data_IF_312028030235
#
_entry.id   IF_312028030235
#
_cell.length_a   1.000
_cell.length_b   1.000
_cell.length_c   1.000
_cell.angle_alpha   90.00
_cell.angle_beta   90.00
_cell.angle_gamma   90.00
#
_symmetry.space_group_name_H-M   'P 1'
#
loop_
_entity.id
_entity.type
_entity.pdbx_description
1 polymer ?
#
# COMPACT_ATOMS: atom_id res chain seq x y z
N UNK A 1 14.53 -21.49 -1.84
CA UNK A 1 13.97 -20.45 -1.02
C UNK A 1 12.53 -19.84 -2.06
N UNK A 2 12.78 -19.24 -2.69
CA UNK A 2 11.92 -18.29 -3.69
C UNK A 2 10.93 -18.99 -3.98
N UNK A 3 10.76 -20.23 -4.62
CA UNK A 3 9.58 -20.81 -4.98
C UNK A 3 8.90 -21.68 -3.97
N UNK A 4 9.22 -22.12 -3.02
CA UNK A 4 8.79 -22.13 -1.21
C UNK A 4 8.10 -20.86 -1.06
N UNK A 5 8.59 -19.30 -0.76
CA UNK A 5 8.24 -18.88 -0.10
C UNK A 5 6.57 -18.54 -1.15
N UNK A 6 7.03 -18.82 -3.07
CA UNK A 6 5.89 -17.98 -3.29
C UNK A 6 4.49 -18.99 -3.79
N UNK A 7 4.93 -20.02 -3.30
CA UNK A 7 3.75 -21.15 -2.74
C UNK A 7 3.41 -21.33 -1.13
N UNK A 8 4.18 -20.36 -0.59
CA UNK A 8 3.25 -20.41 1.04
C UNK A 8 2.70 -18.40 0.51
N UNK A 9 3.07 -17.37 0.10
CA UNK A 9 2.17 -16.63 -0.33
C UNK A 9 1.45 -16.99 -1.03
N UNK A 10 0.98 -17.45 -2.23
CA UNK A 10 -0.08 -17.89 -2.76
C UNK A 10 -0.98 -18.59 -2.04
N UNK A 11 -0.66 -19.71 -1.49
CA UNK A 11 -1.79 -20.27 -0.41
C UNK A 11 -2.28 -19.74 0.56
N UNK A 12 -1.72 -17.85 1.34
CA UNK A 12 -1.77 -17.42 1.94
C UNK A 12 -3.00 -16.91 0.97
N UNK A 13 -2.35 -16.10 -0.18
CA UNK A 13 -3.26 -15.14 -1.11
C UNK A 13 -4.98 -16.05 -1.15
N UNK A 14 -4.56 -16.98 -1.50
CA UNK A 14 -6.10 -18.03 -2.14
C UNK A 14 -6.51 -18.22 -0.85
N UNK A 15 -6.36 -18.42 0.44
CA UNK A 15 -6.87 -19.11 1.70
C UNK A 15 -7.92 -17.68 2.25
N UNK A 16 -6.38 -16.31 2.20
CA UNK A 16 -7.63 -14.95 2.79
C UNK A 16 -8.68 -14.58 1.81
N UNK A 17 -8.08 -14.36 0.76
CA UNK A 17 -8.48 -13.48 -0.53
C UNK A 17 -9.94 -13.99 -1.11
N UNK A 18 -8.97 -15.33 -2.16
CA UNK A 18 -9.97 -15.98 -2.66
C UNK A 18 -11.56 -16.91 -2.35
N UNK A 19 -10.74 -17.99 -1.48
CA UNK A 19 -11.33 -18.88 -0.61
C UNK A 19 -12.04 -18.34 0.31
N UNK A 20 -12.04 -17.19 0.91
CA UNK A 20 -12.32 -16.81 2.45
C UNK A 20 -13.62 -15.91 2.07
N UNK A 21 -15.19 -16.45 2.44
CA UNK A 21 -16.26 -15.98 1.59
C UNK A 21 -16.65 -14.65 2.91
N UNK A 22 -17.09 -13.82 2.13
CA UNK A 22 -17.26 -12.56 3.38
C UNK A 22 -18.55 -13.06 4.75
N UNK A 23 -19.33 -14.51 4.41
CA UNK A 23 -20.29 -14.54 5.45
C UNK A 23 -19.43 -14.78 6.33
N UNK A 24 -18.26 -16.18 6.09
CA UNK A 24 -17.70 -16.84 7.39
C UNK A 24 -17.09 -15.61 7.94
N UNK A 25 -16.38 -14.52 7.39
CA UNK A 25 -15.87 -13.23 8.18
C UNK A 25 -16.72 -12.49 8.67
N UNK A 26 -18.14 -12.43 8.71
CA UNK A 26 -19.23 -11.92 9.45
C UNK A 26 -19.43 -13.21 10.80
N UNK A 27 -19.59 -14.33 10.20
CA UNK A 27 -20.12 -14.85 11.25
C UNK A 27 -19.02 -15.56 12.22
N UNK A 28 -17.61 -15.87 11.75
CA UNK A 28 -16.64 -15.99 12.41
C UNK A 28 -16.37 -15.58 14.10
N UNK A 29 -17.17 -14.85 14.25
CA UNK A 29 -17.29 -13.33 15.49
C UNK A 29 -17.97 -14.24 16.25
N UNK A 30 -18.77 -14.74 16.26
CA UNK A 30 -20.03 -15.15 16.98
C UNK A 30 -19.87 -17.11 16.89
N UNK A 31 -19.83 -17.47 16.16
CA UNK A 31 -19.87 -19.05 15.75
C UNK A 31 -18.23 -19.32 15.13
N UNK A 32 -16.95 -19.80 15.98
CA UNK A 32 -15.60 -20.38 16.07
C UNK A 32 -15.70 -21.37 14.70
N UNK A 33 -16.47 -22.14 14.53
CA UNK A 33 -16.65 -23.36 13.69
C UNK A 33 -16.37 -22.17 11.44
N UNK A 34 -16.68 -21.58 11.94
CA UNK A 34 -16.21 -20.64 10.56
C UNK A 34 -14.48 -20.37 10.46
N UNK A 35 -14.10 -19.96 11.61
CA UNK A 35 -12.43 -19.92 11.84
C UNK A 35 -11.61 -21.27 11.14
N UNK A 36 -12.51 -22.21 11.87
CA UNK A 36 -11.79 -23.28 11.46
C UNK A 36 -11.85 -23.89 10.25
N UNK A 37 -13.36 -23.86 9.49
CA UNK A 37 -13.59 -24.05 8.08
C UNK A 37 -12.14 -23.10 7.45
N UNK A 38 -12.36 -21.94 7.77
CA UNK A 38 -11.13 -21.22 6.87
C UNK A 38 -9.81 -21.96 7.10
N UNK A 39 -9.53 -21.76 8.46
CA UNK A 39 -8.51 -22.48 8.43
C UNK A 39 -7.93 -24.18 8.21
N UNK A 40 -9.24 -24.67 8.15
CA UNK A 40 -9.26 -25.85 7.20
C UNK A 40 -8.87 -25.75 5.43
N UNK A 41 -9.14 -24.81 4.79
CA UNK A 41 -8.85 -24.01 3.49
C UNK A 41 -6.86 -24.08 3.83
N UNK A 42 -6.75 -23.70 4.57
CA UNK A 42 -5.14 -23.06 4.59
C UNK A 42 -4.65 -24.60 4.53
N UNK A 43 -5.30 -25.19 5.50
CA UNK A 43 -4.11 -26.70 5.69
C UNK A 43 -4.41 -27.56 4.32
N UNK A 44 -5.80 -27.17 3.63
CA UNK A 44 -6.01 -28.16 2.18
C UNK A 44 -5.30 -27.69 1.41
N UNK A 45 -5.02 -26.22 0.98
CA UNK A 45 -4.03 -25.52 0.30
C UNK A 45 -2.53 -25.77 0.33
N UNK A 46 -2.07 -25.91 1.67
CA UNK A 46 -0.69 -25.93 1.87
C UNK A 46 -0.25 -27.75 1.64
N UNK A 47 -1.56 -28.50 2.11
CA UNK A 47 -0.66 -30.41 1.89
C UNK A 47 -1.06 -30.57 0.04
N UNK A 48 -1.56 -29.97 -0.65
CA UNK A 48 -2.03 -30.16 -1.87
C UNK A 48 -0.75 -29.55 -2.54
N UNK A 49 -0.01 -27.67 -1.98
CA UNK A 49 1.02 -27.33 -2.94
C UNK A 49 2.59 -28.34 -2.70
N UNK A 50 2.45 -28.84 -1.31
CA UNK A 50 3.54 -29.92 -0.69
C UNK A 50 3.68 -31.04 -0.72
N UNK A 51 2.18 -31.90 -1.58
CA UNK A 51 2.06 -33.39 -1.90
C UNK A 51 3.16 -33.82 -2.32
N UNK A 52 4.35 -33.64 -3.08
CA UNK A 52 5.74 -34.09 -3.21
C UNK A 52 6.40 -34.46 -2.26
N UNK A 53 6.47 -33.42 -1.06
CA UNK A 53 7.70 -33.64 -0.16
C UNK A 53 6.96 -33.32 1.10
N UNK A 54 5.64 -34.06 1.53
CA UNK A 54 5.24 -32.97 2.78
C UNK A 54 5.20 -34.50 4.02
N UNK A 55 6.52 -35.47 3.76
CA UNK A 55 7.12 -36.20 4.59
C UNK A 55 8.11 -34.86 5.40
N UNK A 56 8.86 -34.23 4.52
CA UNK A 56 9.86 -33.11 5.10
C UNK A 56 8.97 -31.70 5.77
N UNK A 57 7.66 -31.47 4.72
CA UNK A 57 7.13 -30.60 4.90
C UNK A 57 6.00 -30.19 6.11
N UNK A 58 5.41 -31.61 6.45
CA UNK A 58 4.04 -31.39 7.35
C UNK A 58 3.98 -30.79 9.08
N UNK A 59 5.71 -30.58 9.51
CA UNK A 59 5.82 -29.86 11.06
C UNK A 59 5.71 -28.35 10.58
N UNK A 60 5.78 -28.06 9.18
CA UNK A 60 5.56 -26.29 8.39
C UNK A 60 4.58 -26.39 8.38
N UNK A 61 3.77 -26.88 7.58
CA UNK A 61 2.85 -27.37 7.57
C UNK A 61 1.65 -26.84 8.42
N UNK A 62 1.46 -27.58 9.31
CA UNK A 62 1.03 -27.37 11.04
C UNK A 62 0.98 -26.30 11.47
N UNK A 63 2.73 -26.15 11.64
CA UNK A 63 3.00 -24.72 12.04
C UNK A 63 2.40 -23.78 11.66
N UNK A 64 2.46 -22.71 10.16
CA UNK A 64 1.70 -22.45 9.79
C UNK A 64 0.21 -22.20 9.83
N UNK A 65 -0.29 -23.49 9.57
CA UNK A 65 -1.92 -24.03 10.02
C UNK A 65 -2.27 -23.06 11.33
N UNK A 66 -1.39 -23.64 12.43
CA UNK A 66 -1.84 -23.32 13.77
C UNK A 66 -1.25 -21.54 13.92
N UNK A 67 -0.16 -21.15 13.54
CA UNK A 67 -0.06 -19.45 13.12
C UNK A 67 -1.13 -18.88 12.51
N UNK A 68 -1.90 -19.17 11.43
CA UNK A 68 -2.85 -18.66 10.68
C UNK A 68 -4.52 -18.83 11.77
N UNK A 69 -4.63 -19.39 12.86
CA UNK A 69 -5.70 -20.05 13.57
C UNK A 69 -5.18 -18.94 14.74
N UNK A 70 -3.81 -18.87 15.30
CA UNK A 70 -3.44 -17.93 16.14
C UNK A 70 -3.42 -16.41 15.63
N UNK A 71 -3.14 -16.08 14.40
CA UNK A 71 -3.13 -14.31 14.40
C UNK A 71 -4.33 -14.35 13.81
N UNK A 72 -5.89 -15.36 12.61
CA UNK A 72 -6.81 -14.91 13.04
C UNK A 72 -7.65 -14.65 14.62
N UNK A 73 -7.58 -15.67 15.61
CA UNK A 73 -7.68 -15.60 16.98
C UNK A 73 -7.66 -13.90 17.32
N UNK A 74 -6.52 -13.19 17.10
CA UNK A 74 -5.89 -11.92 17.56
C UNK A 74 -6.42 -11.06 16.64
N UNK A 75 -6.96 -11.47 16.18
CA UNK A 75 -7.46 -10.28 14.40
C UNK A 75 -9.09 -10.28 15.20
N UNK A 76 -9.93 -11.09 15.47
CA UNK A 76 -11.31 -11.42 16.16
C UNK A 76 -11.11 -10.49 17.30
N UNK A 77 -10.27 -10.66 18.79
CA UNK A 77 -10.33 -9.71 19.57
C UNK A 77 -10.07 -8.23 19.39
N UNK A 78 -8.43 -8.07 18.53
CA UNK A 78 -8.79 -6.83 18.05
C UNK A 78 -9.69 -6.10 17.60
N UNK A 79 -10.10 -6.61 16.39
CA UNK A 79 -11.34 -6.25 16.04
C UNK A 79 -12.72 -5.71 16.99
N UNK A 80 -12.85 -6.43 17.85
CA UNK A 80 -13.71 -6.23 19.05
C UNK A 80 -13.24 -4.97 20.31
N UNK A 81 -12.10 -4.73 20.13
CA UNK A 81 -11.05 -3.63 21.00
C UNK A 81 -11.10 -2.41 20.03
N UNK A 82 -11.37 -2.21 18.91
CA UNK A 82 -10.56 -1.53 18.37
C UNK A 82 -11.34 -0.73 17.19
N UNK A 83 -12.61 -1.08 17.01
CA UNK A 83 -13.91 -1.07 15.66
C UNK A 83 -13.60 0.29 14.87
N UNK A 84 -12.76 0.87 15.59
CA UNK A 84 -12.76 2.12 14.78
C UNK A 84 -11.78 2.63 13.90
N UNK A 85 -10.67 1.16 13.88
CA UNK A 85 -9.45 1.51 12.90
C UNK A 85 -9.14 0.44 11.98
N UNK A 86 -9.89 -0.20 11.13
CA UNK A 86 -10.25 -1.48 10.46
C UNK A 86 -9.03 -1.46 9.01
N UNK A 87 -8.84 -0.34 8.96
CA UNK A 87 -7.11 -0.40 7.82
C UNK A 87 -6.12 -0.62 8.55
N UNK A 88 -5.90 -0.76 9.60
CA UNK A 88 -4.86 -0.85 10.74
C UNK A 88 -4.33 -1.68 11.31
N UNK A 89 -5.45 -2.76 11.27
CA UNK A 89 -5.70 -4.05 11.98
C UNK A 89 -5.95 -4.84 10.62
N UNK A 90 -6.24 -4.29 9.67
CA UNK A 90 -6.28 -5.18 8.11
C UNK A 90 -4.54 -5.36 8.03
N UNK A 91 -3.76 -3.98 8.17
CA UNK A 91 -2.50 -3.86 8.01
C UNK A 91 -1.59 -5.25 8.44
N UNK A 92 -1.70 -4.67 10.29
CA UNK A 92 -1.30 -5.79 10.76
C UNK A 92 -1.29 -7.05 10.87
N UNK A 93 -2.49 -7.52 10.75
CA UNK A 93 -2.90 -8.64 10.13
C UNK A 93 -2.26 -9.39 9.18
N UNK A 94 -2.01 -8.71 7.79
CA UNK A 94 -0.92 -8.61 6.55
C UNK A 94 0.29 -9.14 7.26
N UNK A 95 0.86 -8.08 7.85
CA UNK A 95 2.39 -8.28 8.46
C UNK A 95 2.72 -9.38 9.23
N UNK A 96 1.94 -9.40 10.30
CA UNK A 96 1.80 -11.01 11.01
C UNK A 96 2.26 -12.33 10.02
N UNK A 97 0.96 -12.25 9.40
CA UNK A 97 0.82 -13.62 8.31
C UNK A 97 2.03 -13.78 7.25
N UNK A 98 2.67 -12.05 6.58
CA UNK A 98 3.92 -12.53 5.78
C UNK A 98 5.10 -12.80 6.81
N UNK A 99 5.03 -12.40 8.06
CA UNK A 99 5.98 -12.60 9.22
C UNK A 99 6.16 -14.16 9.43
N UNK A 100 5.01 -14.74 9.65
CA UNK A 100 4.98 -16.29 9.67
C UNK A 100 5.29 -17.17 8.65
N UNK A 101 5.28 -16.65 7.63
CA UNK A 101 6.02 -16.75 6.18
C UNK A 101 7.46 -17.26 6.49
N UNK A 102 7.81 -15.71 6.58
CA UNK A 102 9.57 -15.55 6.74
C UNK A 102 9.64 -16.05 7.44
N UNK A 103 9.24 -16.39 8.45
CA UNK A 103 9.94 -17.17 9.96
C UNK A 103 9.47 -18.51 9.75
N UNK A 104 9.20 -19.24 8.90
CA UNK A 104 9.29 -20.70 7.90
C UNK A 104 10.75 -20.27 7.18
N UNK A 105 10.51 -19.79 6.10
CA UNK A 105 11.01 -19.56 5.23
C UNK A 105 13.22 -19.37 5.92
N UNK A 106 13.07 -18.73 6.69
CA UNK A 106 14.13 -18.56 7.61
C UNK A 106 14.65 -19.66 8.53
N UNK A 107 13.26 -21.04 9.19
CA UNK A 107 13.53 -21.78 10.01
C UNK A 107 14.57 -22.38 8.90
N UNK A 108 13.86 -23.14 7.59
CA UNK A 108 13.95 -24.37 6.85
C UNK A 108 15.56 -23.95 5.85
N UNK A 109 15.44 -22.32 5.77
CA UNK A 109 17.01 -22.49 4.83
C UNK A 109 18.03 -21.44 5.49
N UNK A 110 17.44 -20.99 6.77
CA UNK A 110 18.52 -20.34 7.50
C UNK A 110 18.69 -18.67 7.28
N UNK A 111 19.02 -18.00 7.99
CA UNK A 111 19.17 -16.31 7.57
C UNK A 111 20.14 -16.12 6.13
N UNK A 112 19.48 -15.38 5.16
CA UNK A 112 20.76 -15.29 4.37
C UNK A 112 21.35 -14.52 4.69
N UNK A 113 23.02 -14.49 4.16
CA UNK A 113 24.55 -13.71 4.80
C UNK A 113 23.77 -12.33 4.30
N UNK A 114 22.99 -11.91 3.16
CA UNK A 114 23.06 -10.61 2.20
C UNK A 114 21.79 -9.80 3.00
N UNK A 115 20.86 -10.28 4.08
CA UNK A 115 19.82 -9.40 4.31
C UNK A 115 19.97 -8.46 4.98
N UNK A 116 20.90 -8.20 6.18
CA UNK A 116 21.57 -7.15 6.29
C UNK A 116 22.06 -6.04 5.68
N UNK A 117 22.77 -6.34 4.49
CA UNK A 117 23.21 -5.53 3.45
C UNK A 117 21.96 -4.44 2.29
N UNK A 118 20.78 -5.53 2.45
CA UNK A 118 19.80 -5.57 1.43
C UNK A 118 19.21 -3.38 2.15
N UNK A 119 18.97 -3.87 3.53
CA UNK A 119 17.76 -2.33 3.87
C UNK A 119 18.80 -0.78 3.72
N UNK A 120 20.06 -0.75 3.32
CA UNK A 120 20.91 0.42 3.58
C UNK A 120 21.72 0.53 2.78
N UNK A 121 21.16 -0.39 1.46
CA UNK A 121 22.19 0.05 0.23
C UNK A 121 21.82 1.47 0.03
N UNK A 122 23.05 2.23 -0.96
CA UNK A 122 22.50 3.46 -1.82
C UNK A 122 21.32 3.12 -2.65
N UNK A 123 20.97 2.52 -2.88
CA UNK A 123 19.78 1.80 -4.07
C UNK A 123 18.73 2.12 -2.67
N UNK A 124 18.72 1.69 -2.34
CA UNK A 124 17.30 1.39 -1.44
C UNK A 124 17.29 3.04 -0.47
N UNK A 125 18.25 3.20 -0.16
CA UNK A 125 18.34 5.13 0.23
C UNK A 125 17.45 5.55 -0.37
N UNK A 126 18.33 5.87 -2.25
CA UNK A 126 17.81 6.69 -3.35
C UNK A 126 15.96 6.66 -3.10
N UNK A 127 15.07 5.34 -3.20
CA UNK A 127 14.24 4.99 -3.22
C UNK A 127 13.35 5.47 -2.37
N UNK A 128 14.08 4.89 -1.43
CA UNK A 128 13.29 5.69 0.18
C UNK A 128 13.48 7.36 0.24
N UNK A 129 14.62 7.90 -0.09
CA UNK A 129 14.20 9.38 0.08
C UNK A 129 13.47 9.97 -1.08
N UNK A 130 13.12 9.12 -2.29
CA UNK A 130 12.27 9.78 -3.60
C UNK A 130 11.00 9.45 -2.95
N UNK A 131 10.62 8.77 -2.50
CA UNK A 131 9.41 8.37 -1.64
C UNK A 131 8.92 9.41 -0.91
N UNK A 132 9.69 9.43 0.33
CA UNK A 132 9.45 10.60 1.14
C UNK A 132 9.13 12.12 0.65
N UNK A 133 10.08 12.12 -0.38
CA UNK A 133 10.03 13.33 -1.34
C UNK A 133 8.96 13.67 -1.79
N UNK A 134 8.22 12.81 -2.40
CA UNK A 134 6.80 12.80 -2.92
C UNK A 134 5.55 12.80 -1.75
N UNK A 135 5.98 12.15 -0.55
CA UNK A 135 4.98 11.41 0.00
C UNK A 135 4.19 12.27 1.14
N UNK A 136 5.71 12.77 1.50
CA UNK A 136 5.48 14.13 2.58
C UNK A 136 6.26 15.47 2.41
N UNK A 137 7.56 15.68 1.82
CA UNK A 137 7.99 17.06 1.58
C UNK A 137 7.20 17.99 0.49
N UNK A 138 6.57 17.02 -0.82
CA UNK A 138 5.97 17.77 -1.41
C UNK A 138 4.47 18.38 -1.25
N UNK A 139 3.78 17.52 -0.01
CA UNK A 139 2.83 18.42 0.12
C UNK A 139 2.75 19.31 1.02
N UNK A 140 3.86 19.47 1.59
CA UNK A 140 3.98 20.28 2.84
C UNK A 140 4.73 21.71 2.21
N UNK A 141 5.31 21.34 1.75
CA UNK A 141 6.09 22.40 -0.20
C UNK A 141 4.89 23.36 -0.48
N UNK A 142 4.51 22.23 -1.06
CA UNK A 142 2.88 23.00 -1.88
C UNK A 142 1.81 23.96 -1.20
N UNK A 143 1.73 23.37 0.10
CA UNK A 143 1.04 23.76 1.03
C UNK A 143 1.61 25.10 1.70
N UNK A 144 3.06 25.33 2.03
CA UNK A 144 3.98 26.71 2.26
C UNK A 144 3.73 27.49 0.68
N UNK A 145 4.37 27.30 -0.19
CA UNK A 145 4.19 27.56 -1.26
C UNK A 145 2.45 28.88 -1.62
N UNK A 146 1.44 28.18 -1.75
CA UNK A 146 0.50 28.35 -1.69
C UNK A 146 -0.42 29.53 -0.80
N UNK A 147 0.48 29.10 0.64
CA UNK A 147 0.02 29.50 1.45
C UNK A 147 -0.17 31.15 1.76
N UNK A 148 0.53 32.15 0.63
CA UNK A 148 0.67 33.32 0.05
C UNK A 148 -0.99 34.04 -0.89
N UNK A 149 -1.04 33.38 -1.18
CA UNK A 149 -2.58 33.21 -1.39
C UNK A 149 -3.61 32.64 -1.14
N UNK A 150 -3.46 32.31 0.46
CA UNK A 150 -4.56 31.57 1.30
C UNK A 150 -4.77 32.58 2.24
N UNK A 151 -3.81 33.94 2.39
CA UNK A 151 -4.54 34.99 3.30
C UNK A 151 -5.71 35.88 2.96
N UNK A 152 -6.22 35.85 2.01
CA UNK A 152 -7.42 36.55 1.33
C UNK A 152 -8.64 36.06 1.03
N UNK A 153 -8.70 34.49 1.72
CA UNK A 153 -10.11 33.68 1.47
C UNK A 153 -10.35 32.99 2.32
N UNK A 154 -11.67 33.46 2.86
CA UNK A 154 -12.39 32.69 4.28
C UNK A 154 -12.97 31.68 3.76
N UNK A 155 -12.18 30.85 2.63
CA UNK A 155 -12.83 29.80 1.77
C UNK A 155 -12.38 28.21 2.50
N UNK A 156 -11.37 28.58 3.48
CA UNK A 156 -11.12 27.06 3.86
C UNK A 156 -12.07 26.93 5.49
N UNK A 157 -12.83 27.96 5.84
CA UNK A 157 -13.79 27.49 6.90
C UNK A 157 -14.78 26.66 6.97
N UNK A 158 -15.66 26.58 5.71
CA UNK A 158 -16.55 25.74 4.87
C UNK A 158 -16.40 24.17 5.06
N UNK A 159 -15.09 24.18 4.74
CA UNK A 159 -14.75 22.36 4.30
C UNK A 159 -14.02 21.38 5.53
N UNK A 160 -14.44 22.24 6.55
CA UNK A 160 -12.95 21.23 7.58
C UNK A 160 -13.62 19.52 8.01
N UNK A 161 -14.04 19.31 7.38
CA UNK A 161 -14.02 18.32 8.51
C UNK A 161 -14.36 16.82 7.90
N UNK A 162 -14.04 16.88 6.81
CA UNK A 162 -14.20 15.23 5.93
C UNK A 162 -13.62 14.80 4.43
N UNK A 163 -13.12 16.01 4.21
CA UNK A 163 -12.22 16.20 2.65
C UNK A 163 -11.05 16.67 2.55
N UNK A 164 -10.66 16.77 3.54
CA UNK A 164 -8.89 17.79 3.75
C UNK A 164 -7.87 16.51 3.43
N UNK A 165 -8.25 14.90 3.65
CA UNK A 165 -7.55 14.00 3.54
C UNK A 165 -7.43 13.61 2.13
N UNK A 166 -8.81 13.41 1.50
CA UNK A 166 -8.77 13.12 0.03
C UNK A 166 -7.87 13.46 -0.67
N UNK A 167 -7.99 14.53 -0.68
CA UNK A 167 -7.46 16.07 -1.65
C UNK A 167 -5.98 15.27 -1.71
N UNK A 168 -5.28 15.58 -0.35
CA UNK A 168 -3.97 15.28 0.04
C UNK A 168 -3.47 13.75 -0.71
N UNK A 169 -4.22 12.76 -0.39
CA UNK A 169 -4.02 11.43 -0.95
C UNK A 169 -3.84 11.35 -2.49
N UNK A 170 -4.76 12.04 -2.97
CA UNK A 170 -5.13 11.95 -4.62
C UNK A 170 -3.56 12.71 -5.42
N UNK A 171 -3.55 14.00 -4.59
CA UNK A 171 -1.91 14.52 -4.94
C UNK A 171 -0.70 13.43 -4.82
N UNK A 172 -0.90 13.04 -3.68
CA UNK A 172 0.05 11.85 -3.17
C UNK A 172 0.23 10.96 -4.59
N UNK A 173 -1.07 9.91 -4.43
CA UNK A 173 -1.12 8.76 -5.45
C UNK A 173 -0.31 9.31 -7.10
N UNK A 174 -0.92 10.42 -7.37
CA UNK A 174 -0.65 11.57 -8.79
C UNK A 174 0.97 11.49 -9.37
N UNK A 175 1.75 11.65 -7.84
CA UNK A 175 2.77 12.08 -7.60
C UNK A 175 3.73 11.01 -8.21
N UNK A 176 2.79 9.77 -7.29
CA UNK A 176 4.06 8.07 -6.89
C UNK A 176 3.70 7.82 -8.51
N UNK A 177 2.48 7.81 -9.24
CA UNK A 177 1.86 7.20 -10.59
C UNK A 177 3.60 7.94 -11.94
N UNK A 178 3.40 9.60 -11.54
CA UNK A 178 4.74 10.36 -12.23
C UNK A 178 6.10 9.57 -12.00
N UNK A 179 6.52 9.46 -10.62
CA UNK A 179 7.80 8.83 -10.68
C UNK A 179 7.94 7.34 -11.03
N UNK A 180 6.74 6.68 -11.01
CA UNK A 180 6.22 5.23 -11.98
C UNK A 180 6.73 5.13 -13.06
N UNK A 181 5.94 6.18 -13.59
CA UNK A 181 5.88 6.45 -15.14
C UNK A 181 7.45 6.64 -15.55
N UNK A 182 8.27 7.86 -15.31
CA UNK A 182 9.87 8.23 -15.34
C UNK A 182 10.52 6.63 -15.30
N UNK A 183 10.52 6.24 -13.77
CA UNK A 183 11.34 4.49 -13.65
C UNK A 183 11.27 3.82 -14.54
N UNK A 184 9.60 3.38 -15.36
CA UNK A 184 9.83 3.15 -15.97
C UNK A 184 9.59 3.28 -17.66
N UNK A 185 10.21 4.52 -17.78
CA UNK A 185 10.28 5.11 -18.94
C UNK A 185 8.96 5.26 -20.10
N UNK A 186 7.57 5.33 -19.29
CA UNK A 186 6.61 5.61 -19.79
C UNK A 186 5.83 7.32 -20.08
N UNK A 187 6.91 7.78 -20.61
CA UNK A 187 6.34 9.52 -20.68
C UNK A 187 5.26 9.88 -20.95
N UNK A 188 4.99 9.30 -22.23
CA UNK A 188 3.28 9.41 -22.20
C UNK A 188 2.36 9.29 -21.59
N UNK A 189 2.55 8.21 -20.43
CA UNK A 189 1.95 8.20 -19.18
C UNK A 189 1.72 9.24 -18.33
N UNK A 190 2.39 10.10 -18.50
CA UNK A 190 2.17 11.63 -17.44
C UNK A 190 1.43 12.67 -18.21
N UNK A 191 1.55 12.53 -19.68
CA UNK A 191 0.27 13.22 -20.48
C UNK A 191 -0.74 12.75 -20.53
N UNK A 192 -1.58 11.47 -20.38
CA UNK A 192 -2.47 10.90 -19.96
C UNK A 192 -2.85 11.26 -18.76
N UNK A 193 -2.48 11.41 -17.34
CA UNK A 193 -2.56 11.41 -16.37
C UNK A 193 -3.10 13.11 -16.40
N UNK A 194 -2.24 13.96 -16.61
CA UNK A 194 -3.20 15.25 -16.84
C UNK A 194 -3.99 15.45 -17.80
N UNK A 195 -3.75 14.88 -18.66
CA UNK A 195 -5.29 15.02 -19.43
C UNK A 195 -6.76 14.69 -18.79
N UNK A 196 -6.55 13.30 -18.40
CA UNK A 196 -7.86 12.81 -17.67
C UNK A 196 -8.04 13.52 -16.29
N UNK A 197 -6.89 14.19 -15.85
CA UNK A 197 -6.87 15.10 -14.36
C UNK A 197 -7.73 16.61 -15.02
N UNK A 198 -7.64 16.99 -16.14
CA UNK A 198 -8.23 17.86 -16.61
C UNK A 198 -9.92 17.74 -16.97
N UNK A 199 -9.91 16.47 -17.63
CA UNK A 199 -11.31 15.92 -17.95
C UNK A 199 -12.43 16.05 -16.70
N UNK A 200 -11.87 15.58 -15.40
CA UNK A 200 -12.35 15.61 -14.29
C UNK A 200 -12.67 17.06 -13.59
N UNK A 201 -11.90 18.05 -14.07
CA UNK A 201 -11.92 19.44 -13.20
C UNK A 201 -12.90 19.89 -14.61
N UNK A 202 -13.02 19.61 -15.58
CA UNK A 202 -13.63 20.68 -16.27
C UNK A 202 -15.36 20.83 -15.95
N UNK A 203 -16.13 20.18 -15.37
CA UNK A 203 -17.61 19.94 -15.24
C UNK A 203 -17.40 20.90 -13.73
N UNK A 204 -16.74 20.50 -13.12
CA UNK A 204 -16.31 21.63 -11.81
C UNK A 204 -15.88 23.17 -11.93
N UNK A 205 -15.12 23.23 -13.26
CA UNK A 205 -15.32 25.13 -13.85
C UNK A 205 -15.93 25.51 -14.26
N UNK A 206 -16.72 24.80 -14.94
CA UNK A 206 -17.83 25.07 -15.59
C UNK A 206 -18.83 25.82 -14.23
N UNK A 207 -18.81 25.36 -13.41
CA UNK A 207 -20.01 25.69 -12.70
C UNK A 207 -19.79 26.47 -11.48
N UNK A 208 -18.69 26.81 -11.58
CA UNK A 208 -17.47 27.98 -10.53
C UNK A 208 -17.81 29.65 -11.14
N UNK A 209 -18.32 30.52 -10.86
CA UNK A 209 -18.32 31.97 -11.02
C UNK A 209 -17.16 32.52 -10.54
N UNK A 210 -16.09 31.53 -10.45
CA UNK A 210 -14.78 32.33 -9.70
C UNK A 210 -13.51 31.81 -10.03
N UNK A 211 -13.28 32.57 -11.08
CA UNK A 211 -12.09 32.69 -12.02
C UNK A 211 -10.64 32.07 -11.62
N UNK A 212 -10.51 33.04 -10.37
CA UNK A 212 -9.34 32.70 -9.02
C UNK A 212 -9.22 31.61 -8.87
N UNK A 213 -10.13 31.12 -8.42
CA UNK A 213 -10.45 29.42 -8.10
C UNK A 213 -9.79 28.23 -8.84
N UNK A 214 -10.55 28.91 -10.18
CA UNK A 214 -10.01 27.66 -11.12
C UNK A 214 -8.52 27.78 -11.85
N UNK A 215 -7.99 29.26 -11.79
CA UNK A 215 -6.22 29.32 -11.77
C UNK A 215 -5.91 28.60 -10.68
N UNK A 216 -6.02 29.02 -8.99
CA UNK A 216 -5.23 28.82 -8.08
C UNK A 216 -5.25 27.06 -8.33
N UNK A 217 -6.89 26.28 -8.78
CA UNK A 217 -6.10 24.93 -9.09
C UNK A 217 -5.42 24.18 -9.72
N UNK A 218 -5.07 25.10 -11.36
CA UNK A 218 -4.50 24.76 -11.90
C UNK A 218 -2.99 24.87 -12.18
N UNK A 219 -2.54 26.05 -11.62
CA UNK A 219 -1.19 26.38 -10.89
C UNK A 219 -0.61 25.49 -9.77
N UNK A 220 -1.68 24.74 -8.98
CA UNK A 220 -1.57 23.54 -7.83
C UNK A 220 -0.85 22.61 -8.75
N UNK A 221 -2.02 21.80 -9.76
CA UNK A 221 -1.87 20.63 -9.90
C UNK A 221 -0.50 20.83 -10.98
N UNK A 222 -0.16 21.54 -11.19
CA UNK A 222 1.29 21.94 -12.48
C UNK A 222 1.79 22.20 -11.63
N UNK A 223 2.39 23.12 -10.83
CA UNK A 223 3.35 23.02 -9.69
C UNK A 223 3.24 21.12 -9.19
N UNK A 224 2.65 20.78 -8.45
CA UNK A 224 2.97 19.35 -8.26
C UNK A 224 3.12 18.41 -9.32
N UNK A 225 2.76 18.62 -10.39
CA UNK A 225 3.36 17.56 -11.60
C UNK A 225 5.22 17.86 -12.12
N UNK A 226 4.94 19.51 -12.18
CA UNK A 226 6.66 19.83 -12.17
C UNK A 226 7.55 19.25 -11.15
N UNK A 227 7.50 19.21 -9.98
CA UNK A 227 7.78 18.56 -9.08
C UNK A 227 8.40 16.93 -8.97
N UNK A 228 6.99 16.08 -8.92
CA UNK A 228 7.15 14.67 -9.19
C UNK A 228 7.87 14.64 -10.52
N UNK A 229 8.02 15.15 -11.52
CA UNK A 229 8.99 15.03 -12.54
C UNK A 229 10.21 15.05 -12.19
N UNK A 230 10.65 16.60 -11.35
CA UNK A 230 12.06 16.54 -11.18
C UNK A 230 12.10 15.73 -10.01
N UNK A 231 11.75 15.25 -9.38
CA UNK A 231 12.01 14.10 -7.96
C UNK A 231 12.04 12.71 -8.83
N UNK A 232 11.11 12.33 -10.08
CA UNK A 232 11.10 11.14 -10.98
C UNK A 232 12.68 10.85 -11.56
N UNK A 233 13.04 12.08 -12.43
CA UNK A 233 14.10 12.27 -13.40
C UNK A 233 15.55 12.36 -12.12
N UNK A 234 15.24 13.13 -10.61
CA UNK A 234 16.50 13.08 -9.96
C UNK A 234 16.94 11.61 -9.24
N UNK A 235 16.03 10.87 -8.87
CA UNK A 235 16.05 9.82 -8.86
C UNK A 235 16.69 8.65 -9.81
N UNK A 236 16.10 8.89 -10.94
CA UNK A 236 16.47 8.29 -11.95
C UNK A 236 18.46 8.34 -12.47
N UNK A 237 18.38 9.35 -12.20
CA UNK A 237 20.30 10.21 -12.46
C UNK A 237 20.84 9.81 -11.85
N UNK A 238 20.17 9.97 -9.96
CA UNK A 238 21.04 9.35 -8.93
C UNK A 238 21.47 7.70 -9.14
N UNK A 239 20.35 6.87 -9.13
CA UNK A 239 20.48 5.27 -9.45
C UNK A 239 21.45 5.12 -10.72
N UNK A 240 22.07 6.12 -11.87
CA UNK A 240 23.33 5.57 -12.78
C UNK A 240 24.49 5.79 -12.05
N UNK A 241 24.63 6.12 -10.75
CA UNK A 241 25.89 6.26 -10.10
C UNK A 241 26.16 5.33 -8.85
N UNK A 242 24.91 4.35 -8.71
CA UNK A 242 25.11 3.42 -7.54
C UNK A 242 24.78 1.80 -8.32
#
# INVERSE_FOLDING_TARGET
MLTVFLKLLLCHILGDFVLQPKSWVAKRKDKIGYLFLHVATHLFLLTTLFSNDLENWWPNVLFITFGHLAIDSLKIWWERMWPYMPVLLFIVDQILHIALLVAVIVHVYGIPDQWGQLFFTDRSLLYLIAFLLVTTVSPIFLRVFFSKWNKENDFYTKRKDTLMDAGMLIGIMERLIIVLFIQVGFLSGIGFLLAAKSIFRFGDLTNARDTKFTEYILVGTLASFVIAIAIGYGLRFSLQFV
#
